data_IF_288305133915
#
_entry.id   IF_288305133915
#
_cell.length_a   1.000
_cell.length_b   1.000
_cell.length_c   1.000
_cell.angle_alpha   90.00
_cell.angle_beta   90.00
_cell.angle_gamma   90.00
#
_symmetry.space_group_name_H-M   'P 1'
#
loop_
_entity.id
_entity.type
_entity.pdbx_description
1 polymer ?
#
# COMPACT_ATOMS: atom_id res chain seq x y z
N UNK A 1 -18.09 -42.66 -22.17
CA UNK A 1 -17.37 -41.88 -21.95
C UNK A 1 -17.33 -40.92 -23.00
N UNK A 2 -17.92 -40.07 -23.05
CA UNK A 2 -18.45 -38.87 -23.70
C UNK A 2 -19.16 -37.72 -23.16
N UNK A 3 -18.77 -37.19 -22.26
CA UNK A 3 -19.80 -36.47 -21.57
C UNK A 3 -19.08 -35.56 -19.90
N UNK A 4 -17.44 -35.81 -20.27
CA UNK A 4 -16.61 -34.74 -19.43
C UNK A 4 -15.69 -33.90 -20.12
N UNK A 5 -16.27 -33.41 -21.29
CA UNK A 5 -15.16 -32.43 -21.83
C UNK A 5 -16.00 -31.21 -22.15
N UNK A 6 -17.29 -31.05 -21.62
CA UNK A 6 -17.85 -30.09 -22.02
C UNK A 6 -18.13 -29.07 -20.68
N UNK A 7 -17.97 -29.50 -19.69
CA UNK A 7 -17.78 -28.57 -18.48
C UNK A 7 -16.26 -27.62 -18.14
N UNK A 8 -15.22 -28.03 -18.64
CA UNK A 8 -14.25 -27.03 -18.26
C UNK A 8 -14.46 -25.81 -20.13
N UNK A 9 -14.90 -25.34 -20.33
CA UNK A 9 -14.83 -24.60 -21.84
C UNK A 9 -15.76 -23.00 -21.11
N UNK A 10 -16.45 -23.37 -19.85
CA UNK A 10 -17.38 -22.56 -19.54
C UNK A 10 -16.63 -21.44 -18.39
N UNK A 11 -15.61 -22.09 -17.74
CA UNK A 11 -15.23 -21.71 -16.74
C UNK A 11 -13.78 -20.70 -16.86
N UNK A 12 -13.50 -19.98 -18.09
CA UNK A 12 -12.56 -19.28 -18.42
C UNK A 12 -13.08 -17.59 -18.53
N UNK A 13 -13.93 -17.29 -18.38
CA UNK A 13 -14.78 -16.52 -19.26
C UNK A 13 -15.23 -15.51 -17.63
N UNK A 14 -14.26 -15.56 -16.38
CA UNK A 14 -14.61 -14.73 -15.08
C UNK A 14 -13.32 -14.44 -14.57
N UNK A 15 -12.30 -14.37 -14.88
CA UNK A 15 -11.58 -13.91 -14.09
C UNK A 15 -10.26 -12.85 -15.35
N UNK A 16 -10.98 -11.82 -15.98
CA UNK A 16 -10.40 -10.33 -16.07
C UNK A 16 -10.44 -9.45 -15.36
N UNK A 17 -9.96 -9.71 -14.05
CA UNK A 17 -8.65 -8.93 -13.28
C UNK A 17 -7.50 -9.08 -13.70
N UNK A 18 -7.41 -8.05 -15.30
CA UNK A 18 -5.95 -8.54 -15.83
C UNK A 18 -5.30 -6.97 -14.76
N UNK A 19 -4.27 -8.54 -14.08
CA UNK A 19 -2.88 -7.94 -13.68
C UNK A 19 -2.18 -7.85 -14.54
N UNK A 20 -2.24 -7.01 -15.32
CA UNK A 20 -1.47 -6.18 -16.38
C UNK A 20 -0.28 -5.35 -15.75
N UNK A 21 1.27 -6.11 -16.15
CA UNK A 21 2.31 -5.18 -16.18
C UNK A 21 1.47 -3.86 -15.02
N UNK A 22 1.54 -3.38 -14.19
CA UNK A 22 1.00 -2.29 -13.48
C UNK A 22 1.41 -0.95 -14.73
N UNK A 23 -0.04 -0.90 -15.18
CA UNK A 23 -0.71 0.49 -16.09
C UNK A 23 -0.11 1.37 -15.41
N UNK A 24 0.24 2.83 -15.90
CA UNK A 24 0.81 3.51 -14.92
C UNK A 24 -0.56 4.29 -15.05
N UNK A 25 -2.09 4.07 -15.42
CA UNK A 25 -3.22 4.68 -15.26
C UNK A 25 -4.06 3.33 -14.94
N UNK A 26 -4.63 2.68 -14.05
CA UNK A 26 -5.99 2.16 -13.81
C UNK A 26 -6.60 1.72 -15.16
N UNK A 27 -6.88 0.94 -15.34
CA UNK A 27 -7.45 0.67 -16.48
C UNK A 27 -9.36 0.22 -15.94
N UNK A 28 -9.77 1.33 -16.74
CA UNK A 28 -11.12 1.48 -16.76
C UNK A 28 -11.85 0.55 -17.28
N UNK A 29 -12.70 -0.51 -16.67
CA UNK A 29 -13.42 -1.73 -17.78
C UNK A 29 -14.36 -0.54 -18.71
N UNK A 30 -13.91 -0.99 -20.04
CA UNK A 30 -15.21 -0.23 -21.23
C UNK A 30 -16.46 -0.31 -21.12
N UNK A 31 -17.06 -1.32 -19.91
CA UNK A 31 -18.32 -1.87 -19.28
C UNK A 31 -19.01 -0.61 -18.69
N UNK A 32 -17.90 -0.26 -18.20
CA UNK A 32 -18.46 0.80 -16.56
C UNK A 32 -19.03 1.94 -17.77
N UNK A 33 -20.36 2.08 -17.29
CA UNK A 33 -21.17 3.17 -17.90
C UNK A 33 -21.33 4.60 -16.28
N UNK A 34 -20.41 5.82 -16.29
CA UNK A 34 -20.27 6.39 -15.78
C UNK A 34 -22.13 7.44 -15.22
N UNK A 35 -21.93 7.60 -14.26
CA UNK A 35 -23.19 8.57 -13.95
C UNK A 35 -23.73 9.68 -14.58
N UNK A 36 -22.94 10.71 -15.57
CA UNK A 36 -22.75 11.03 -16.69
C UNK A 36 -24.45 10.70 -17.69
N UNK A 37 -23.22 9.66 -18.51
CA UNK A 37 -24.13 8.86 -18.96
C UNK A 37 -25.34 8.34 -18.88
N UNK A 38 -25.38 7.56 -17.52
CA UNK A 38 -26.73 7.87 -16.97
C UNK A 38 -27.48 8.37 -17.19
N UNK A 39 -27.31 9.78 -16.53
CA UNK A 39 -28.39 11.01 -16.37
C UNK A 39 -28.20 11.37 -17.86
N UNK A 40 -27.76 11.63 -18.54
CA UNK A 40 -27.52 12.89 -19.71
C UNK A 40 -27.79 11.86 -20.98
N UNK A 41 -27.66 10.27 -20.97
CA UNK A 41 -28.11 9.23 -21.98
C UNK A 41 -26.78 9.79 -22.98
N UNK A 42 -26.13 10.38 -22.94
CA UNK A 42 -24.86 10.81 -23.84
C UNK A 42 -23.68 10.07 -23.69
N UNK A 43 -23.14 9.06 -24.70
CA UNK A 43 -22.22 8.35 -24.46
C UNK A 43 -20.91 9.06 -24.87
N UNK A 44 -19.69 8.76 -23.30
CA UNK A 44 -19.02 9.25 -23.52
C UNK A 44 -18.10 8.74 -25.07
N UNK A 45 -17.20 9.57 -25.34
CA UNK A 45 -16.25 9.63 -26.89
C UNK A 45 -15.01 9.19 -26.63
N UNK A 46 -14.44 9.47 -26.01
CA UNK A 46 -13.10 9.27 -25.53
C UNK A 46 -12.92 9.00 -24.04
N UNK A 47 -11.26 8.69 -23.71
CA UNK A 47 -10.41 8.51 -22.48
C UNK A 47 -9.77 10.06 -21.97
N UNK A 48 -10.21 11.35 -22.63
CA UNK A 48 -9.42 12.34 -22.02
C UNK A 48 -8.89 12.88 -20.94
N UNK A 49 -10.56 12.60 -20.02
CA UNK A 49 -10.63 12.84 -18.60
C UNK A 49 -11.80 11.55 -18.31
N UNK A 50 -11.27 11.04 -17.66
CA UNK A 50 -12.11 10.62 -16.56
C UNK A 50 -12.31 10.97 -15.18
N UNK A 51 -13.47 10.65 -14.44
CA UNK A 51 -13.66 11.22 -12.96
C UNK A 51 -14.00 10.24 -12.06
N UNK A 52 -13.86 9.71 -11.23
CA UNK A 52 -14.06 8.68 -10.21
C UNK A 52 -14.22 9.12 -8.70
N UNK A 53 -15.27 8.75 -7.86
CA UNK A 53 -15.52 8.68 -6.58
C UNK A 53 -15.23 7.79 -6.16
N UNK A 54 -14.54 7.34 -4.50
CA UNK A 54 -14.29 6.32 -4.13
C UNK A 54 -14.63 6.58 -2.86
N UNK A 55 -15.78 5.48 -2.28
CA UNK A 55 -15.48 5.39 -1.04
C UNK A 55 -15.76 4.50 -0.23
N UNK A 56 -15.22 4.47 1.18
CA UNK A 56 -15.13 3.30 2.19
C UNK A 56 -15.52 3.57 3.25
N UNK A 57 -16.84 3.02 3.55
CA UNK A 57 -17.43 3.25 4.75
C UNK A 57 -17.90 2.50 5.89
N UNK A 58 -18.09 2.38 7.30
CA UNK A 58 -17.97 0.79 7.95
C UNK A 58 -18.74 1.44 9.02
N UNK A 59 -18.95 0.37 10.20
CA UNK A 59 -19.33 0.47 11.25
C UNK A 59 -18.51 -0.64 11.83
N UNK A 60 -17.18 -0.18 12.63
CA UNK A 60 -16.17 -0.66 13.06
C UNK A 60 -16.49 -0.78 14.91
N UNK A 61 -16.33 -1.77 15.11
CA UNK A 61 -15.80 -2.12 16.84
C UNK A 61 -14.59 -2.75 16.93
N UNK A 62 -13.76 -1.66 17.78
CA UNK A 62 -12.29 -2.13 18.46
C UNK A 62 -12.22 -2.58 19.67
N UNK A 63 -11.62 -3.35 19.71
CA UNK A 63 -11.23 -3.47 21.23
C UNK A 63 -9.38 -4.23 21.35
N UNK A 64 -9.12 -3.46 22.59
CA UNK A 64 -7.79 -3.38 23.42
C UNK A 64 -8.16 -4.45 24.29
N UNK A 65 -7.06 -6.23 24.09
CA UNK A 65 -7.41 -7.21 24.88
C UNK A 65 -8.94 -7.75 25.22
N UNK A 66 -9.72 -7.72 26.02
CA UNK A 66 -10.78 -8.14 26.20
C UNK A 66 -12.12 -6.85 26.58
N UNK A 67 -11.52 -5.25 25.98
CA UNK A 67 -12.16 -4.18 26.32
C UNK A 67 -12.56 -3.59 25.23
N UNK A 68 -14.13 -3.27 25.51
CA UNK A 68 -14.48 -2.70 23.94
C UNK A 68 -14.04 -1.32 24.18
N UNK A 69 -13.31 -0.75 23.82
CA UNK A 69 -12.75 0.52 23.20
C UNK A 69 -13.80 1.71 22.59
N UNK A 70 -14.17 1.16 21.36
CA UNK A 70 -14.98 2.14 20.62
C UNK A 70 -15.57 1.12 19.51
N UNK A 71 -17.03 1.83 19.16
CA UNK A 71 -17.67 1.20 18.44
C UNK A 71 -18.41 2.45 17.95
N UNK A 72 -18.39 2.97 16.42
CA UNK A 72 -18.55 4.24 15.61
C UNK A 72 -19.01 3.98 13.71
N UNK A 73 -19.72 4.82 13.36
CA UNK A 73 -19.20 4.55 12.12
C UNK A 73 -18.18 5.24 11.56
N UNK A 74 -17.83 5.48 10.34
CA UNK A 74 -16.50 5.81 9.84
C UNK A 74 -16.50 6.06 8.24
N UNK A 75 -16.31 7.26 7.88
CA UNK A 75 -15.54 7.10 6.31
C UNK A 75 -14.12 6.78 6.40
N UNK A 76 -14.13 5.53 5.88
CA UNK A 76 -12.01 5.25 6.06
C UNK A 76 -11.44 5.78 5.25
N UNK A 77 -12.12 5.91 3.77
CA UNK A 77 -11.39 6.48 2.84
C UNK A 77 -12.78 7.37 1.82
N UNK A 78 -12.41 8.65 1.32
CA UNK A 78 -13.44 9.29 0.39
C UNK A 78 -12.30 9.88 -0.29
N UNK A 79 -12.23 9.81 -1.45
CA UNK A 79 -11.08 10.17 -2.75
C UNK A 79 -11.79 10.21 -4.52
N UNK A 80 -11.19 11.31 -4.40
CA UNK A 80 -11.91 11.95 -5.97
C UNK A 80 -10.21 11.86 -7.21
N UNK A 81 -10.94 11.07 -7.82
CA UNK A 81 -9.84 10.61 -8.75
C UNK A 81 -10.02 10.86 -10.65
N UNK A 82 -9.19 11.13 -10.85
CA UNK A 82 -9.28 12.24 -12.61
C UNK A 82 -8.23 11.58 -13.02
N UNK A 83 -8.31 10.46 -14.31
CA UNK A 83 -7.22 10.25 -14.98
C UNK A 83 -7.48 10.93 -16.47
N UNK A 84 -6.57 10.46 -17.08
CA UNK A 84 -7.16 10.89 -18.80
C UNK A 84 -5.33 10.84 -19.61
N UNK A 85 -6.01 10.31 -20.89
CA UNK A 85 -5.08 10.32 -22.04
C UNK A 85 -5.34 11.44 -23.43
N UNK A 86 -4.43 12.59 -22.74
CA UNK A 86 -4.40 13.96 -23.73
C UNK A 86 -4.46 13.38 -25.22
N UNK A 87 -3.71 12.18 -25.47
CA UNK A 87 -3.54 11.92 -26.97
C UNK A 87 -2.41 10.11 -26.80
N UNK A 88 -2.53 9.46 -27.49
CA UNK A 88 -1.81 8.04 -27.80
C UNK A 88 -0.57 8.35 -26.75
N UNK A 89 -0.07 9.26 -26.29
CA UNK A 89 1.35 9.33 -25.82
C UNK A 89 1.46 10.10 -24.44
N UNK A 90 0.33 10.61 -23.95
CA UNK A 90 0.49 11.71 -23.17
C UNK A 90 -0.87 11.51 -22.02
N UNK A 91 -0.67 11.50 -20.77
CA UNK A 91 -1.48 10.80 -19.81
C UNK A 91 -1.13 11.46 -18.64
N UNK A 92 -2.28 11.61 -17.78
CA UNK A 92 -2.17 12.44 -16.32
C UNK A 92 -2.89 10.96 -15.42
N UNK A 93 -2.39 11.48 -14.12
CA UNK A 93 -3.45 11.33 -13.06
C UNK A 93 -3.67 12.00 -11.73
N UNK A 94 -4.58 12.21 -11.24
CA UNK A 94 -4.54 13.58 -9.77
C UNK A 94 -5.55 12.51 -8.95
N UNK A 95 -5.18 12.08 -7.91
CA UNK A 95 -5.75 11.26 -6.44
C UNK A 95 -5.79 12.19 -5.40
N UNK A 96 -6.95 12.33 -4.69
CA UNK A 96 -7.02 12.99 -3.42
C UNK A 96 -7.82 12.56 -2.53
N UNK A 97 -7.37 11.78 -1.07
CA UNK A 97 -7.90 11.66 0.01
C UNK A 97 -8.69 12.98 0.34
N UNK A 98 -10.26 13.05 0.49
CA UNK A 98 -10.84 14.44 1.06
C UNK A 98 -10.94 14.02 2.41
N UNK A 99 -10.67 13.24 2.80
CA UNK A 99 -10.47 12.93 4.68
C UNK A 99 -9.70 13.11 5.18
N UNK A 100 -8.09 13.57 4.68
CA UNK A 100 -7.39 13.91 4.93
C UNK A 100 -7.08 15.53 5.38
N UNK A 101 -5.68 16.09 5.96
CA UNK A 101 -5.56 17.68 5.96
C UNK A 101 -4.94 17.72 4.58
N UNK A 102 -5.41 19.27 4.41
CA UNK A 102 -5.20 20.25 3.18
C UNK A 102 -3.63 20.94 3.54
N UNK A 103 -2.85 20.84 4.58
CA UNK A 103 -1.69 21.73 4.84
C UNK A 103 -1.03 20.93 3.91
N UNK A 104 0.26 22.01 3.24
CA UNK A 104 1.42 21.77 2.66
C UNK A 104 2.66 21.55 3.24
N UNK A 105 2.93 19.88 3.03
CA UNK A 105 4.00 19.42 3.50
C UNK A 105 5.66 20.02 3.13
N UNK A 106 6.41 20.30 4.05
CA UNK A 106 7.64 20.76 3.90
C UNK A 106 8.43 20.18 2.91
N UNK A 107 9.09 19.84 2.54
CA UNK A 107 9.75 19.32 1.06
C UNK A 107 8.97 19.09 0.08
N UNK A 108 8.01 18.84 -0.30
CA UNK A 108 7.16 18.64 -1.60
C UNK A 108 6.21 19.66 -1.60
N UNK A 109 6.47 20.23 -0.60
CA UNK A 109 5.26 21.57 -1.04
C UNK A 109 3.37 21.40 -1.37
N UNK A 110 3.36 20.12 -0.89
CA UNK A 110 1.62 19.52 -1.48
C UNK A 110 1.45 19.33 -0.22
N UNK A 111 -0.22 19.10 -0.32
CA UNK A 111 -0.47 18.50 0.56
C UNK A 111 -0.66 16.85 0.77
N UNK A 112 -0.39 16.16 2.09
CA UNK A 112 -0.22 14.67 2.31
C UNK A 112 -1.76 14.16 1.62
N UNK A 113 -2.81 14.98 1.94
CA UNK A 113 -3.79 14.28 1.17
C UNK A 113 -4.28 14.26 -0.44
N UNK A 114 -2.54 14.49 -0.88
CA UNK A 114 -2.82 14.35 -2.22
C UNK A 114 -1.50 13.19 -2.73
N UNK A 115 -2.19 12.10 -2.99
CA UNK A 115 -1.83 10.87 -3.64
C UNK A 115 -0.80 10.94 -4.95
N UNK A 116 -1.90 11.45 -5.80
CA UNK A 116 -0.94 10.99 -7.31
C UNK A 116 -1.34 12.76 -8.06
N UNK A 117 -0.24 13.29 -8.45
CA UNK A 117 -0.25 14.62 -9.40
C UNK A 117 0.66 14.24 -10.44
N UNK A 118 0.56 13.64 -11.14
CA UNK A 118 1.75 13.28 -12.40
C UNK A 118 1.16 13.49 -13.89
N UNK A 119 2.15 13.56 -14.79
CA UNK A 119 1.99 13.22 -16.18
C UNK A 119 2.79 12.21 -16.51
N UNK A 120 2.43 11.54 -17.46
CA UNK A 120 3.40 10.40 -17.82
C UNK A 120 3.15 10.57 -19.35
N UNK A 121 4.53 10.10 -20.10
CA UNK A 121 4.76 10.38 -21.39
C UNK A 121 5.37 8.83 -21.90
N UNK A 122 4.45 8.27 -22.77
CA UNK A 122 4.63 6.92 -24.07
C UNK A 122 6.20 7.68 -24.90
N UNK A 123 7.42 7.28 -24.56
CA UNK A 123 8.53 7.47 -25.75
C UNK A 123 8.24 6.90 -27.03
N UNK A 124 7.87 5.91 -26.56
CA UNK A 124 7.47 4.65 -27.91
C UNK A 124 6.82 3.59 -26.78
N UNK A 125 6.52 2.46 -27.54
CA UNK A 125 5.76 1.09 -27.09
C UNK A 125 5.95 0.63 -25.87
N UNK A 126 7.61 0.48 -25.78
CA UNK A 126 7.83 0.39 -24.77
C UNK A 126 9.08 0.44 -23.74
N UNK A 127 9.25 2.49 -23.64
CA UNK A 127 9.57 3.28 -22.95
C UNK A 127 8.24 4.11 -22.39
N UNK A 128 8.34 4.51 -21.16
CA UNK A 128 7.28 5.41 -20.37
C UNK A 128 8.55 6.34 -19.54
N UNK A 129 7.70 7.44 -19.42
CA UNK A 129 8.52 8.04 -18.51
C UNK A 129 7.46 8.95 -17.71
N UNK A 130 7.10 9.15 -16.09
CA UNK A 130 6.02 9.66 -15.41
C UNK A 130 6.99 10.99 -14.86
N UNK A 131 6.44 11.43 -13.96
CA UNK A 131 6.57 13.24 -13.61
C UNK A 131 5.89 13.57 -12.86
N UNK A 132 6.37 13.98 -11.44
CA UNK A 132 5.55 14.24 -10.25
C UNK A 132 5.03 13.03 -9.08
N UNK A 133 4.15 13.90 -8.59
CA UNK A 133 4.06 12.98 -7.26
C UNK A 133 3.09 11.74 -7.48
N UNK A 134 3.76 10.65 -7.24
CA UNK A 134 3.08 9.10 -7.25
C UNK A 134 3.60 8.14 -6.40
N UNK A 135 3.66 6.74 -6.60
CA UNK A 135 2.83 5.72 -5.72
C UNK A 135 5.50 5.57 -6.15
N UNK A 136 5.66 5.23 -5.06
CA UNK A 136 6.94 4.54 -4.78
C UNK A 136 6.66 2.97 -5.82
N UNK A 137 7.61 3.12 -6.42
CA UNK A 137 7.81 2.01 -7.61
C UNK A 137 8.64 0.63 -6.76
N UNK A 138 8.09 0.10 -5.22
CA UNK A 138 8.28 -0.71 -4.49
C UNK A 138 7.19 -2.16 -5.05
N UNK A 139 8.04 -3.11 -4.64
CA UNK A 139 7.36 -4.85 -5.03
C UNK A 139 6.08 -5.49 -4.41
N UNK A 140 5.34 -6.56 -3.96
CA UNK A 140 4.67 -6.91 -3.14
C UNK A 140 3.46 -6.47 -3.90
N UNK A 141 2.50 -7.54 -3.50
CA UNK A 141 1.41 -7.33 -4.35
C UNK A 141 0.61 -6.66 -3.49
N UNK A 142 0.36 -6.44 -1.67
CA UNK A 142 -0.29 -5.58 -0.98
C UNK A 142 -0.38 -4.77 -1.23
N UNK A 143 0.96 -4.09 -1.47
CA UNK A 143 1.48 -2.73 -2.07
C UNK A 143 0.13 -2.52 -3.23
N UNK A 144 0.04 -2.75 -4.27
CA UNK A 144 -0.21 -2.88 -5.41
C UNK A 144 -1.72 -2.89 -5.57
N UNK A 145 -2.44 -3.59 -4.20
CA UNK A 145 -3.93 -2.71 -4.31
C UNK A 145 -4.42 -1.58 -3.79
N UNK A 146 -5.36 -1.50 -4.66
CA UNK A 146 -5.94 -0.03 -4.28
C UNK A 146 -6.07 0.44 -2.82
N UNK A 147 -5.74 1.23 -2.25
CA UNK A 147 -5.77 1.52 -0.84
C UNK A 147 -7.56 1.43 0.07
N UNK A 148 -8.62 1.91 -1.14
CA UNK A 148 -9.92 1.39 -0.68
C UNK A 148 -9.91 -0.05 -0.16
N UNK A 149 -9.44 -0.96 -0.64
CA UNK A 149 -10.09 -1.99 -1.25
C UNK A 149 -9.34 -2.65 0.05
N UNK A 150 -8.60 -2.17 1.15
CA UNK A 150 -7.45 -2.63 2.37
C UNK A 150 -8.69 -2.74 3.48
N UNK A 151 -8.98 -3.51 3.91
CA UNK A 151 -9.25 -3.58 5.38
C UNK A 151 -7.88 -3.21 6.59
N UNK A 152 -7.05 -3.92 6.32
CA UNK A 152 -5.42 -4.01 6.81
C UNK A 152 -4.98 -3.83 6.67
N UNK A 153 -3.94 -3.20 6.37
CA UNK A 153 -2.42 -3.68 6.28
C UNK A 153 -1.63 -4.03 7.15
N UNK A 154 -0.06 -4.52 6.43
CA UNK A 154 0.65 -4.57 7.29
C UNK A 154 1.70 -3.40 7.77
N UNK A 155 2.50 -3.47 8.85
CA UNK A 155 3.32 -2.89 9.63
C UNK A 155 3.79 -2.14 8.81
N UNK A 156 4.52 -2.79 7.27
CA UNK A 156 5.32 -2.01 6.68
C UNK A 156 4.60 -1.09 5.69
N UNK A 157 3.38 -1.33 4.99
CA UNK A 157 2.36 -1.17 4.30
C UNK A 157 1.63 0.55 5.17
N UNK A 158 1.32 0.10 6.20
CA UNK A 158 1.08 1.27 7.41
C UNK A 158 1.29 2.16 7.43
N UNK A 159 2.63 2.04 8.20
CA UNK A 159 3.97 3.03 8.79
C UNK A 159 4.54 3.29 7.85
N UNK A 160 5.37 3.59 6.27
CA UNK A 160 5.51 3.81 5.27
C UNK A 160 5.12 4.74 4.54
N UNK A 161 5.36 6.26 4.04
CA UNK A 161 4.95 6.77 3.41
C UNK A 161 5.51 6.45 2.26
N UNK A 162 3.99 6.39 1.09
CA UNK A 162 4.19 5.82 -0.24
C UNK A 162 3.81 6.45 -1.47
N UNK A 163 3.70 7.69 -1.35
CA UNK A 163 3.61 8.48 -2.05
C UNK A 163 4.73 9.70 -2.42
N UNK A 164 5.47 9.99 -3.04
CA UNK A 164 6.29 10.89 -3.51
C UNK A 164 6.53 11.62 -4.68
N UNK A 165 6.86 12.88 -4.73
CA UNK A 165 7.07 13.86 -5.89
C UNK A 165 9.47 13.15 -6.55
N UNK A 166 8.76 12.69 -8.03
CA UNK A 166 10.34 12.29 -8.52
C UNK A 166 9.58 12.09 -10.32
N UNK A 167 10.79 11.20 -10.50
CA UNK A 167 10.54 10.89 -12.41
C UNK A 167 10.72 9.41 -11.82
N UNK A 168 9.98 8.42 -12.65
CA UNK A 168 9.64 7.02 -13.07
C UNK A 168 10.38 6.46 -14.92
N UNK A 169 11.31 6.31 -15.26
CA UNK A 169 11.67 5.27 -16.21
C UNK A 169 10.91 3.90 -16.08
N UNK A 170 9.55 3.62 -17.22
CA UNK A 170 9.20 2.17 -17.59
C UNK A 170 9.66 2.03 -18.61
N UNK A 171 10.64 0.62 -18.38
CA UNK A 171 10.98 0.06 -19.39
C UNK A 171 9.89 -1.42 -20.05
N UNK A 172 9.47 -1.74 -21.00
CA UNK A 172 8.38 -3.37 -21.11
C UNK A 172 9.16 -3.55 -22.43
N UNK A 173 10.39 -4.35 -21.95
CA UNK A 173 10.85 -5.18 -22.84
C UNK A 173 9.80 -6.24 -23.83
N UNK A 174 9.03 -7.31 -23.29
CA UNK A 174 7.85 -8.28 -23.16
C UNK A 174 6.05 -7.79 -22.87
N UNK A 175 5.75 -8.13 -23.17
CA UNK A 175 3.89 -7.89 -22.80
C UNK A 175 3.95 -8.23 -21.21
N UNK A 176 4.52 -9.28 -21.13
CA UNK A 176 4.53 -10.18 -19.45
C UNK A 176 6.25 -9.76 -18.93
N UNK A 177 7.10 -8.70 -19.27
CA UNK A 177 8.00 -8.17 -18.21
C UNK A 177 7.56 -6.60 -18.19
N UNK A 178 8.11 -5.93 -17.14
CA UNK A 178 8.43 -4.56 -16.85
C UNK A 178 9.71 -3.79 -15.98
N UNK A 179 10.58 -3.40 -16.43
CA UNK A 179 11.53 -2.72 -16.03
C UNK A 179 11.10 -1.26 -14.98
N UNK A 180 11.51 -1.08 -13.72
CA UNK A 180 10.96 0.67 -14.12
C UNK A 180 12.33 0.96 -12.90
N UNK A 181 13.17 1.76 -13.18
CA UNK A 181 14.17 3.23 -12.36
C UNK A 181 13.48 4.40 -12.07
N UNK A 182 13.31 4.38 -10.75
CA UNK A 182 12.53 5.36 -10.33
C UNK A 182 13.67 6.36 -9.30
N UNK A 183 13.28 7.73 -9.50
CA UNK A 183 13.97 8.77 -8.50
C UNK A 183 13.37 9.57 -7.74
N UNK A 184 12.83 9.72 -6.55
CA UNK A 184 11.67 10.05 -6.00
C UNK A 184 12.14 10.94 -4.44
N UNK A 185 11.67 11.93 -3.81
CA UNK A 185 12.33 12.34 -2.52
C UNK A 185 11.54 11.58 -2.11
N UNK A 186 12.61 11.12 -0.73
CA UNK A 186 12.46 10.14 0.35
C UNK A 186 11.56 10.30 1.41
N UNK A 187 10.91 11.60 1.78
CA UNK A 187 9.69 11.59 2.80
C UNK A 187 8.72 13.12 2.11
N UNK A 188 7.84 13.09 2.74
CA UNK A 188 7.04 14.28 2.17
C UNK A 188 7.26 15.31 2.94
N UNK A 189 7.35 15.50 4.24
CA UNK A 189 8.27 17.01 5.09
C UNK A 189 9.46 16.97 5.48
N UNK A 190 9.20 17.51 6.86
CA UNK A 190 10.71 17.73 7.23
C UNK A 190 11.13 16.71 8.19
N UNK A 191 12.26 16.37 8.45
CA UNK A 191 12.89 15.15 9.20
C UNK A 191 12.13 14.71 10.65
N UNK A 192 11.71 15.56 11.26
CA UNK A 192 10.86 16.07 11.85
C UNK A 192 9.82 15.76 11.74
N UNK A 193 8.90 15.53 10.84
CA UNK A 193 7.47 15.34 10.35
C UNK A 193 7.67 13.58 10.08
N UNK A 194 9.08 13.31 9.56
CA UNK A 194 9.09 11.69 9.60
C UNK A 194 9.80 10.66 10.51
N UNK A 195 10.54 11.14 11.09
CA UNK A 195 11.00 10.60 12.17
C UNK A 195 11.08 11.16 13.53
N UNK A 196 9.72 12.01 13.88
CA UNK A 196 9.61 12.87 15.18
C UNK A 196 11.21 13.63 15.77
N UNK A 197 11.45 12.87 17.00
CA UNK A 197 12.45 13.70 17.78
C UNK A 197 13.81 13.30 17.51
N UNK A 198 14.85 14.05 16.87
CA UNK A 198 16.20 13.09 16.17
C UNK A 198 16.72 13.32 17.49
N UNK A 199 17.70 12.52 17.16
CA UNK A 199 19.00 12.31 18.17
C UNK A 199 20.01 13.30 17.99
N UNK A 200 21.02 13.38 18.70
CA UNK A 200 21.98 14.34 18.82
C UNK A 200 22.99 14.20 17.63
N UNK A 201 23.42 14.93 16.68
CA UNK A 201 24.25 14.55 15.89
C UNK A 201 23.90 14.41 14.53
N UNK A 202 22.40 13.86 14.44
CA UNK A 202 22.01 13.75 13.11
C UNK A 202 21.52 15.18 11.81
N UNK A 203 21.82 15.10 11.12
CA UNK A 203 22.19 16.00 10.37
C UNK A 203 21.34 15.86 8.73
N UNK A 204 20.19 16.69 8.53
CA UNK A 204 19.52 16.92 7.01
C UNK A 204 20.54 16.26 5.88
N UNK A 205 20.20 15.35 5.04
CA UNK A 205 20.60 15.08 4.21
C UNK A 205 20.63 16.19 2.68
N UNK A 206 21.52 16.00 1.97
CA UNK A 206 21.43 17.52 0.86
C UNK A 206 20.77 17.07 0.14
N UNK A 207 20.31 15.95 -0.65
CA UNK A 207 19.39 15.11 -1.70
C UNK A 207 19.26 14.25 -0.71
N UNK A 208 17.73 14.23 -0.15
CA UNK A 208 16.59 13.22 0.36
C UNK A 208 16.25 12.36 -0.43
N UNK A 209 16.52 11.37 -1.45
CA UNK A 209 16.12 10.89 -2.57
C UNK A 209 16.00 9.13 -2.31
N UNK A 210 14.79 8.82 -2.94
CA UNK A 210 15.31 7.23 -2.64
C UNK A 210 15.50 6.86 -4.43
N UNK A 211 16.24 5.95 -4.45
CA UNK A 211 16.78 4.60 -5.72
C UNK A 211 16.15 3.55 -6.03
N UNK A 212 15.22 3.09 -6.52
CA UNK A 212 14.07 2.17 -6.95
C UNK A 212 14.41 1.32 -7.80
N UNK A 213 15.05 0.74 -8.31
CA UNK A 213 14.63 -0.70 -9.24
C UNK A 213 13.42 -1.87 -8.96
N UNK A 214 12.73 -1.80 -10.13
CA UNK A 214 11.74 -2.74 -9.46
C UNK A 214 11.91 -3.19 -10.93
N UNK A 215 11.21 -4.53 -10.73
CA UNK A 215 10.78 -5.60 -11.76
C UNK A 215 9.63 -6.59 -11.58
N UNK A 216 8.77 -6.53 -12.59
CA UNK A 216 7.28 -6.91 -12.60
C UNK A 216 7.23 -8.24 -13.90
N UNK A 217 6.52 -9.44 -13.40
CA UNK A 217 6.42 -10.01 -14.54
C UNK A 217 5.34 -11.15 -14.26
N UNK A 218 5.02 -11.39 -15.18
CA UNK A 218 4.06 -12.38 -15.21
C UNK A 218 4.04 -13.73 -16.34
N UNK A 219 3.95 -14.79 -15.89
CA UNK A 219 4.10 -16.12 -16.28
C UNK A 219 2.90 -17.17 -16.52
N UNK A 220 2.54 -17.98 -17.24
CA UNK A 220 1.93 -18.93 -17.46
C UNK A 220 0.48 -18.44 -18.00
N UNK A 221 0.13 -17.43 -18.82
CA UNK A 221 -1.08 -16.75 -19.05
C UNK A 221 -1.67 -15.91 -17.94
N UNK A 222 -0.64 -15.46 -16.96
CA UNK A 222 -0.74 -14.67 -16.05
C UNK A 222 -1.35 -15.72 -14.74
N UNK A 223 -1.22 -16.56 -14.41
CA UNK A 223 -1.03 -17.76 -13.67
C UNK A 223 -0.44 -17.35 -12.41
N UNK A 224 0.99 -16.81 -12.47
CA UNK A 224 1.77 -16.45 -11.59
C UNK A 224 2.54 -15.07 -11.87
N UNK A 225 2.39 -14.52 -10.93
CA UNK A 225 2.19 -13.18 -10.92
C UNK A 225 3.56 -12.82 -9.96
N UNK A 226 5.11 -12.02 -10.84
CA UNK A 226 6.33 -11.46 -9.36
C UNK A 226 6.26 -10.02 -9.68
N UNK A 227 6.62 -9.64 -8.31
CA UNK A 227 7.19 -7.94 -8.19
C UNK A 227 7.93 -7.74 -7.29
N UNK A 228 9.21 -7.78 -7.53
CA UNK A 228 10.42 -7.40 -6.86
C UNK A 228 10.84 -6.04 -7.16
N UNK A 229 11.11 -5.81 -5.72
CA UNK A 229 12.12 -3.75 -6.25
C UNK A 229 13.64 -3.94 -5.31
N UNK A 230 13.70 -3.26 -5.19
CA UNK A 230 15.01 -2.98 -4.12
C UNK A 230 15.36 -1.21 -4.33
N UNK A 231 15.58 -0.84 -3.15
CA UNK A 231 15.11 0.42 -2.83
C UNK A 231 16.85 1.01 -1.91
N UNK A 232 17.34 2.30 -2.16
CA UNK A 232 18.28 3.20 -1.36
C UNK A 232 18.29 4.50 -1.11
N UNK A 233 18.16 4.86 0.08
CA UNK A 233 17.86 6.82 0.40
C UNK A 233 18.45 6.59 1.25
N UNK A 234 18.80 7.85 1.75
CA UNK A 234 19.82 8.87 2.24
C UNK A 234 19.09 9.58 3.30
N UNK A 235 18.91 8.64 4.70
CA UNK A 235 17.82 9.38 5.78
C UNK A 235 18.07 10.45 6.57
N UNK A 236 19.61 10.43 6.06
CA UNK A 236 20.26 11.45 7.34
C UNK A 236 21.64 11.46 6.35
N UNK A 237 22.09 12.70 6.24
CA UNK A 237 23.53 12.96 5.99
C UNK A 237 25.03 11.42 6.24
N UNK A 238 25.29 11.05 5.69
CA UNK A 238 25.13 10.03 5.83
C UNK A 238 24.89 8.32 6.44
N UNK A 239 23.42 8.70 6.31
CA UNK A 239 22.87 7.87 7.19
C UNK A 239 22.03 7.22 5.76
N UNK A 240 21.95 5.46 5.78
CA UNK A 240 21.12 5.23 4.90
C UNK A 240 20.21 4.24 4.89
N UNK A 241 18.99 4.11 3.92
CA UNK A 241 17.95 3.21 4.58
C UNK A 241 18.21 2.62 3.20
N UNK A 242 18.02 0.81 3.20
CA UNK A 242 17.55 -0.08 2.04
C UNK A 242 16.61 -0.94 2.60
N UNK A 243 15.73 -1.36 1.14
CA UNK A 243 14.56 -2.02 1.34
C UNK A 243 14.66 -2.88 0.39
N UNK A 244 13.99 -4.46 0.22
CA UNK A 244 13.89 -5.38 -0.35
C UNK A 244 12.37 -5.77 -0.46
N UNK A 245 11.91 -5.91 -1.49
CA UNK A 245 10.58 -6.25 -1.34
C UNK A 245 10.26 -7.59 -2.73
N UNK A 246 9.40 -8.92 -2.14
CA UNK A 246 9.11 -9.77 -3.31
C UNK A 246 7.61 -10.33 -2.57
N UNK A 247 7.33 -10.08 -3.82
CA UNK A 247 5.52 -10.02 -4.18
C UNK A 247 5.60 -11.86 -5.10
N UNK A 248 4.71 -12.43 -4.84
CA UNK A 248 4.30 -13.47 -5.82
C UNK A 248 2.75 -14.10 -5.50
N UNK A 249 1.97 -13.65 -6.65
CA UNK A 249 0.84 -14.02 -6.76
C UNK A 249 0.40 -15.08 -7.76
N UNK A 250 -0.60 -15.82 -6.90
CA UNK A 250 -0.95 -16.98 -8.08
C UNK A 250 -2.91 -16.71 -7.92
N UNK A 251 -3.26 -16.73 -9.69
CA UNK A 251 -4.71 -16.52 -9.90
C UNK A 251 -4.92 -17.46 -10.91
N UNK A 252 -5.90 -17.93 -10.14
CA UNK A 252 -6.60 -19.09 -11.13
C UNK A 252 -8.27 -20.03 -10.90
N UNK A 253 -8.99 -19.54 -11.85
CA UNK A 253 -10.41 -19.62 -11.68
C UNK A 253 -10.95 -19.12 -10.72
N UNK A 254 -12.11 -19.06 -9.21
CA UNK A 254 -12.05 -18.45 -8.55
C UNK A 254 -11.16 -18.27 -7.42
N UNK A 255 -9.67 -18.32 -7.71
CA UNK A 255 -8.72 -18.59 -6.35
C UNK A 255 -7.66 -17.71 -7.13
N UNK A 256 -7.79 -16.42 -6.21
CA UNK A 256 -6.65 -15.23 -5.85
C UNK A 256 -5.65 -14.91 -4.98
N UNK A 257 -4.67 -15.62 -4.47
CA UNK A 257 -3.42 -14.93 -3.32
C UNK A 257 -2.70 -14.73 -3.95
N UNK A 258 -1.87 -14.27 -2.77
CA UNK A 258 -0.67 -13.25 -2.43
C UNK A 258 0.43 -13.72 -1.76
N UNK A 259 1.26 -13.95 -1.67
CA UNK A 259 2.54 -14.03 -0.49
C UNK A 259 3.83 -13.27 -0.81
N UNK A 260 4.00 -11.87 0.35
CA UNK A 260 4.40 -10.57 0.14
C UNK A 260 6.12 -11.19 1.16
N UNK A 261 6.83 -10.55 0.85
CA UNK A 261 8.00 -10.18 2.04
C UNK A 261 8.57 -9.53 1.49
N UNK A 262 8.48 -8.40 2.94
CA UNK A 262 9.32 -7.18 2.53
C UNK A 262 10.26 -6.84 3.51
N UNK A 263 11.09 -5.91 3.61
CA UNK A 263 12.11 -6.40 4.55
C UNK A 263 12.47 -4.66 4.34
N UNK A 264 12.67 -4.28 5.27
CA UNK A 264 13.88 -2.51 5.49
C UNK A 264 14.60 -2.87 6.62
N UNK A 265 15.75 -2.12 6.80
CA UNK A 265 16.99 -1.78 7.53
C UNK A 265 17.12 -0.20 7.29
N UNK A 266 17.08 0.29 8.03
CA UNK A 266 17.32 1.90 8.49
C UNK A 266 18.34 2.74 9.85
N UNK A 267 19.09 3.55 9.42
CA UNK A 267 19.55 4.15 9.80
C UNK A 267 19.09 5.02 11.47
N UNK A 268 18.08 5.70 10.48
CA UNK A 268 16.87 5.68 11.62
C UNK A 268 16.00 5.13 12.01
N UNK A 269 14.78 4.70 12.92
CA UNK A 269 13.90 4.28 12.45
C UNK A 269 12.56 4.17 11.60
N UNK A 270 12.23 4.09 10.38
CA UNK A 270 11.84 3.96 9.04
C UNK A 270 10.37 3.64 9.38
N UNK A 271 9.91 2.79 10.50
CA UNK A 271 8.48 2.73 10.65
C UNK A 271 7.58 3.37 12.02
N UNK A 272 8.85 4.05 12.74
CA UNK A 272 8.72 4.64 14.22
C UNK A 272 8.43 4.14 14.89
N UNK A 273 7.78 2.28 14.37
CA UNK A 273 7.14 1.55 15.89
C UNK A 273 7.98 0.77 17.01
N UNK A 274 9.43 0.84 16.71
CA UNK A 274 10.07 0.72 18.20
C UNK A 274 10.51 1.59 18.38
N UNK A 275 10.90 2.55 17.83
CA UNK A 275 10.63 4.26 18.78
C UNK A 275 9.59 4.59 19.63
N UNK A 276 8.30 4.14 19.26
CA UNK A 276 7.04 4.29 20.21
C UNK A 276 6.81 3.60 21.28
N UNK A 277 7.51 2.50 21.57
CA UNK A 277 7.78 1.64 21.97
C UNK A 277 8.51 1.61 23.55
N UNK A 278 9.47 2.65 23.37
CA UNK A 278 10.31 3.14 24.39
C UNK A 278 9.88 4.21 24.73
N UNK A 279 9.49 5.03 26.03
CA UNK A 279 9.24 5.78 26.64
C UNK A 279 9.80 7.07 26.58
N UNK A 280 9.42 8.46 26.53
CA UNK A 280 9.90 9.35 26.55
C UNK A 280 10.85 9.31 27.50
N UNK A 281 11.85 10.76 27.46
CA UNK A 281 13.03 10.24 28.45
C UNK A 281 12.95 11.38 29.70
N UNK A 282 12.39 12.21 29.53
CA UNK A 282 12.13 13.45 30.11
C UNK A 282 10.19 13.32 30.49
N UNK A 283 10.28 14.18 32.13
CA UNK A 283 8.95 14.35 32.53
C UNK A 283 7.68 15.20 31.83
N UNK A 284 8.76 16.07 30.86
CA UNK A 284 8.37 16.34 30.06
C UNK A 284 7.89 16.85 28.63
N UNK A 285 8.60 15.45 28.07
CA UNK A 285 8.43 15.34 26.58
C UNK A 285 7.68 14.35 26.47
N UNK A 286 6.80 15.10 25.23
CA UNK A 286 5.34 14.39 24.44
C UNK A 286 6.34 13.33 24.00
N UNK A 287 7.09 12.96 23.18
CA UNK A 287 7.73 12.15 22.04
C UNK A 287 9.35 11.41 22.53
N UNK A 288 9.07 10.31 22.12
CA UNK A 288 10.43 9.13 22.20
C UNK A 288 11.05 10.05 21.40
N UNK A 289 12.79 10.18 21.36
CA UNK A 289 13.76 10.20 20.37
C UNK A 289 13.68 8.98 19.68
N UNK A 290 13.80 9.20 18.38
CA UNK A 290 13.95 8.06 16.99
C UNK A 290 15.31 7.40 17.26
N UNK A 291 14.70 5.96 17.15
CA UNK A 291 15.63 4.89 17.15
C UNK A 291 16.42 4.62 16.12
N UNK A 292 17.51 4.31 16.28
CA UNK A 292 18.80 4.43 15.17
C UNK A 292 19.38 2.75 14.97
N UNK A 293 19.41 2.51 13.81
CA UNK A 293 20.30 0.87 13.40
C UNK A 293 18.61 -0.34 13.42
N UNK A 294 17.40 0.37 13.02
CA UNK A 294 16.20 -0.48 12.93
C UNK A 294 15.86 -1.11 11.58
N UNK A 295 15.55 -2.67 12.24
CA UNK A 295 15.25 -3.19 10.73
C UNK A 295 14.10 -3.98 11.17
N UNK A 296 12.94 -3.93 9.60
CA UNK A 296 11.38 -4.67 9.38
C UNK A 296 11.71 -6.03 8.65
N UNK A 297 10.77 -6.93 8.93
CA UNK A 297 10.35 -7.86 8.43
C UNK A 297 9.01 -7.94 8.42
N UNK A 298 8.41 -7.95 7.34
CA UNK A 298 6.57 -8.78 7.11
C UNK A 298 6.78 -9.45 5.96
N UNK A 299 5.80 -10.56 6.36
CA UNK A 299 5.61 -11.44 5.84
C UNK A 299 4.34 -11.60 5.33
N UNK A 300 3.51 -11.38 4.39
CA UNK A 300 2.22 -11.28 4.35
C UNK A 300 1.58 -12.15 3.06
N UNK A 301 0.50 -12.92 3.72
CA UNK A 301 -0.54 -13.80 2.79
C UNK A 301 -1.37 -14.33 2.78
N UNK A 302 -2.32 -13.56 1.36
CA UNK A 302 -4.09 -13.32 1.57
C UNK A 302 -4.19 -14.53 0.39
N UNK A 303 -5.60 -14.90 0.62
CA UNK A 303 -6.15 -16.07 0.03
C UNK A 303 -7.41 -15.48 -0.58
N UNK A 304 -7.89 -15.69 -1.82
CA UNK A 304 -8.99 -15.02 -1.65
C UNK A 304 -9.35 -16.21 -2.92
N UNK A 305 -11.54 -16.30 -2.39
CA UNK A 305 -11.91 -17.58 -3.17
C UNK A 305 -13.12 -16.94 -3.89
N UNK A 306 -14.10 -16.54 -4.72
CA UNK A 306 -14.77 -16.45 -5.35
C UNK A 306 -15.99 -17.37 -5.57
N UNK A 307 -16.29 -18.31 -4.53
CA UNK A 307 -17.22 -19.42 -4.47
C UNK A 307 -18.33 -18.80 -4.93
N UNK A 308 -19.26 -17.87 -5.70
CA UNK A 308 -20.04 -17.39 -5.92
C UNK A 308 -20.14 -16.13 -6.81
N UNK A 309 -20.63 -15.87 -7.84
CA UNK A 309 -20.25 -14.65 -9.08
C UNK A 309 -20.64 -13.33 -7.92
N UNK A 310 -21.04 -13.56 -7.26
CA UNK A 310 -21.63 -12.34 -6.17
C UNK A 310 -20.61 -12.21 -4.87
N UNK A 311 -20.07 -13.40 -4.45
CA UNK A 311 -19.83 -13.54 -3.05
C UNK A 311 -18.12 -13.80 -2.98
N UNK A 312 -17.50 -13.51 -2.57
CA UNK A 312 -15.95 -13.64 -2.51
C UNK A 312 -15.99 -14.26 -0.84
N UNK A 313 -15.09 -14.51 -0.40
CA UNK A 313 -14.47 -14.99 1.44
C UNK A 313 -13.07 -14.97 0.92
N UNK A 314 -12.16 -14.26 2.29
CA UNK A 314 -10.62 -14.20 2.17
C UNK A 314 -9.91 -14.31 3.47
N UNK A 315 -8.97 -14.34 3.55
CA UNK A 315 -8.06 -14.71 4.94
C UNK A 315 -6.88 -14.71 4.46
N UNK A 316 -6.10 -13.31 5.69
CA UNK A 316 -4.96 -12.88 5.51
C UNK A 316 -4.05 -13.11 6.45
N UNK A 317 -2.96 -13.51 6.73
CA UNK A 317 -2.24 -13.55 7.74
C UNK A 317 -1.12 -12.64 7.67
N UNK A 318 0.20 -12.20 8.40
CA UNK A 318 0.30 -11.27 8.64
C UNK A 318 1.44 -11.95 9.62
N UNK A 319 2.58 -11.98 9.52
CA UNK A 319 3.53 -11.79 10.12
C UNK A 319 5.27 -10.93 10.13
N UNK A 320 5.13 -10.18 11.84
CA UNK A 320 5.91 -8.83 11.35
C UNK A 320 7.20 -9.19 12.67
N UNK A 321 8.01 -8.27 12.34
CA UNK A 321 9.03 -8.53 13.53
C UNK A 321 9.96 -6.99 13.66
N UNK A 322 10.31 -6.49 14.44
CA UNK A 322 11.10 -5.21 14.80
C UNK A 322 12.25 -5.52 15.46
N UNK A 323 13.79 -5.06 15.35
CA UNK A 323 14.86 -5.03 15.48
C UNK A 323 16.09 -4.37 15.05
N UNK A 324 16.96 -4.31 16.20
CA UNK A 324 17.76 -3.37 16.56
C UNK A 324 19.29 -4.16 15.63
N UNK A 325 19.81 -4.03 14.48
CA UNK A 325 20.33 -4.98 13.74
C UNK A 325 21.82 -4.25 14.37
N UNK A 326 22.32 -3.45 15.00
CA UNK A 326 23.78 -2.54 15.25
C UNK A 326 23.64 -1.59 16.58
N UNK A 327 24.28 -2.58 18.15
CA UNK A 327 23.92 -1.87 19.30
C UNK A 327 25.04 -0.73 19.24
N UNK A 328 25.13 0.24 19.64
CA UNK A 328 25.49 1.15 20.60
C UNK A 328 25.50 1.78 21.73
N UNK A 329 26.13 2.96 21.95
CA UNK A 329 25.85 3.15 23.62
C UNK A 329 25.63 5.24 23.06
N UNK A 330 25.23 5.50 21.96
CA UNK A 330 24.54 6.80 21.76
C UNK A 330 23.46 7.34 21.82
N UNK A 331 22.45 8.33 21.48
CA UNK A 331 21.42 8.59 21.84
C UNK A 331 20.59 8.18 20.41
N UNK A 332 19.27 7.28 20.59
CA UNK A 332 18.81 6.62 20.40
C UNK A 332 18.93 5.27 19.55
N UNK A 333 20.91 4.73 20.41
CA UNK A 333 20.73 3.37 20.03
C UNK A 333 20.44 2.75 21.06
N UNK A 334 20.01 1.48 20.77
CA UNK A 334 19.84 0.33 21.73
C UNK A 334 21.03 -1.37 21.47
N UNK A 335 20.63 -1.94 22.27
CA UNK A 335 21.38 -3.33 22.17
C UNK A 335 21.08 -4.00 21.21
N UNK A 336 21.60 -4.66 20.46
CA UNK A 336 21.45 -5.40 19.25
C UNK A 336 20.37 -6.60 19.45
N UNK A 337 19.25 -6.71 18.68
CA UNK A 337 18.37 -8.16 18.44
C UNK A 337 16.80 -7.76 18.13
N UNK A 338 16.25 -8.66 18.23
CA UNK A 338 14.87 -8.55 18.63
C UNK A 338 14.24 -7.87 19.53
N UNK A 339 13.10 -7.22 19.50
CA UNK A 339 12.72 -6.28 20.28
C UNK A 339 11.03 -6.57 20.15
N UNK A 340 10.28 -6.89 19.12
CA UNK A 340 8.76 -7.11 18.73
C UNK A 340 8.89 -7.95 17.82
N UNK A 341 7.75 -9.18 17.75
CA UNK A 341 7.03 -9.73 16.97
C UNK A 341 5.39 -9.42 16.82
N UNK A 342 4.83 -9.38 15.70
CA UNK A 342 3.12 -9.03 15.43
C UNK A 342 3.12 -10.44 14.76
N UNK A 343 1.60 -10.74 14.96
CA UNK A 343 1.00 -11.66 14.19
C UNK A 343 -0.21 -10.87 13.46
N UNK A 344 -0.58 -11.02 12.61
CA UNK A 344 -2.08 -10.63 11.89
C UNK A 344 -3.19 -11.60 11.57
N UNK A 345 -4.09 -11.64 11.67
CA UNK A 345 -4.75 -12.47 10.99
C UNK A 345 -6.33 -11.52 10.65
N UNK A 346 -6.74 -11.91 9.63
CA UNK A 346 -7.75 -10.96 9.17
C UNK A 346 -8.67 -12.27 7.80
N UNK A 347 -9.94 -11.79 8.32
CA UNK A 347 -10.98 -12.94 7.90
C UNK A 347 -12.11 -12.16 7.07
N UNK A 348 -12.82 -12.37 5.95
CA UNK A 348 -13.88 -11.76 5.32
C UNK A 348 -14.59 -12.22 4.47
N UNK A 349 -15.61 -12.03 4.31
CA UNK A 349 -16.85 -12.51 3.41
C UNK A 349 -17.42 -10.54 3.06
N UNK A 350 -17.12 -10.78 1.03
CA UNK A 350 -17.62 -9.59 0.46
C UNK A 350 -19.19 -10.11 -1.02
N UNK A 351 -19.87 -9.25 -0.59
CA UNK A 351 -20.76 -9.28 -1.55
C UNK A 351 -21.40 -8.41 -2.54
N UNK A 352 -21.26 -8.75 -4.14
CA UNK A 352 -20.85 -7.87 -4.83
C UNK A 352 -22.50 -8.00 -5.44
N UNK A 353 -23.17 -6.73 -5.35
CA UNK A 353 -24.42 -6.88 -5.80
C UNK A 353 -24.96 -6.47 -7.03
N UNK A 354 -24.28 -5.56 -7.47
CA UNK A 354 -23.79 -5.06 -8.90
C UNK A 354 -22.76 -5.91 -9.93
N UNK A 355 -23.24 -6.03 -10.98
CA UNK A 355 -22.76 -6.79 -12.18
C UNK A 355 -21.37 -6.00 -12.74
N UNK A 356 -21.18 -4.63 -12.60
CA UNK A 356 -19.76 -4.06 -12.68
C UNK A 356 -19.13 -3.88 -11.78
N UNK A 357 -18.96 -5.23 -10.41
CA UNK A 357 -18.12 -5.04 -9.03
C UNK A 357 -17.76 -3.26 -8.83
N UNK A 358 -18.11 -2.44 -8.94
CA UNK A 358 -17.43 -1.27 -8.26
C UNK A 358 -18.25 -1.25 -7.06
N UNK A 359 -19.25 -1.74 -6.54
CA UNK A 359 -19.99 -1.79 -5.47
C UNK A 359 -19.90 -3.04 -4.70
N UNK A 360 -19.19 -3.42 -3.48
CA UNK A 360 -19.71 -4.27 -2.41
C UNK A 360 -19.81 -4.30 -1.25
N UNK A 361 -20.21 -4.61 -0.99
CA UNK A 361 -20.75 -4.89 1.08
C UNK A 361 -19.92 -5.85 1.85
N UNK A 362 -19.25 -5.78 2.77
CA UNK A 362 -18.65 -6.81 3.69
C UNK A 362 -18.48 -6.89 4.97
N UNK A 363 -18.09 -7.66 5.50
CA UNK A 363 -18.16 -8.32 6.74
C UNK A 363 -16.52 -7.99 7.33
N UNK A 364 -15.40 -7.95 8.04
CA UNK A 364 -14.77 -8.61 8.32
C UNK A 364 -14.11 -8.73 9.59
N UNK A 365 -13.54 -9.48 9.77
CA UNK A 365 -12.85 -9.35 11.37
C UNK A 365 -10.98 -9.79 11.47
N UNK A 366 -10.63 -8.64 12.16
CA UNK A 366 -9.16 -8.71 12.30
C UNK A 366 -8.92 -8.78 13.69
N UNK A 367 -8.15 -9.36 14.15
CA UNK A 367 -7.18 -9.77 15.62
C UNK A 367 -5.47 -9.61 15.25
N UNK A 368 -4.55 -8.66 16.20
CA UNK A 368 -3.44 -8.45 16.07
C UNK A 368 -2.95 -9.21 17.31
N UNK A 369 -1.94 -9.66 17.25
CA UNK A 369 -0.68 -10.29 18.68
C UNK A 369 0.18 -9.81 18.54
N UNK A 370 0.85 -9.02 19.71
CA UNK A 370 1.97 -8.88 20.00
C UNK A 370 3.08 -9.67 21.21
N UNK A 371 3.80 -9.54 20.74
CA UNK A 371 5.67 -10.02 22.05
C UNK A 371 6.10 -9.29 21.64
N UNK A 372 6.44 -9.04 23.04
CA UNK A 372 7.90 -7.82 23.57
C UNK A 372 8.67 -9.25 23.97
N UNK A 373 9.96 -8.64 23.31
CA UNK A 373 11.27 -9.81 24.12
C UNK A 373 11.51 -8.96 25.43
N UNK A 374 12.27 -9.86 26.26
CA UNK A 374 12.20 -9.20 27.71
C UNK A 374 13.56 -8.30 27.28
N UNK A 375 13.86 -7.67 26.26
CA UNK A 375 15.09 -6.26 26.07
C UNK A 375 13.86 -5.38 25.81
N UNK A 376 12.53 -5.04 25.82
CA UNK A 376 11.66 -4.67 24.88
C UNK A 376 11.14 -4.10 26.46
N UNK A 377 11.14 -5.26 27.09
CA UNK A 377 10.03 -5.27 28.51
C UNK A 377 11.44 -4.30 29.23
N UNK A 378 12.31 -4.86 29.31
CA UNK A 378 12.98 -3.70 30.03
C UNK A 378 13.22 -2.08 29.83
N UNK A 379 12.82 -1.67 28.63
CA UNK A 379 12.55 -0.13 28.37
C UNK A 379 11.33 -0.16 29.15
N UNK A 380 10.56 -0.52 29.82
CA UNK A 380 8.98 -0.39 30.48
C UNK A 380 7.73 -0.44 29.06
N UNK A 381 8.30 -1.36 27.83
CA UNK A 381 7.90 -1.32 26.52
C UNK A 381 6.52 -2.13 27.22
N UNK A 382 5.41 -1.41 26.86
CA UNK A 382 4.03 -2.33 27.07
C UNK A 382 3.04 -2.03 25.40
N UNK A 383 2.58 -3.45 25.02
CA UNK A 383 1.32 -3.42 23.45
C UNK A 383 0.10 -4.28 24.01
N UNK A 384 -0.44 -3.83 24.06
CA UNK A 384 -1.91 -4.93 23.95
C UNK A 384 -2.29 -5.68 22.65
N UNK A 385 -3.00 -6.38 22.75
CA UNK A 385 -3.50 -7.35 21.44
C UNK A 385 -4.60 -6.59 21.27
N UNK A 386 -5.03 -6.26 20.02
CA UNK A 386 -6.00 -5.50 19.15
C UNK A 386 -7.37 -6.30 18.46
N UNK A 387 -8.53 -6.03 18.30
CA UNK A 387 -9.51 -6.59 17.32
C UNK A 387 -9.93 -6.08 17.15
N UNK A 388 -10.79 -6.01 15.38
CA UNK A 388 -11.50 -5.14 14.87
C UNK A 388 -12.44 -6.19 14.25
N UNK A 389 -14.00 -5.71 14.60
CA UNK A 389 -15.24 -6.46 13.58
C UNK A 389 -15.30 -5.05 13.17
N UNK A 390 -15.77 -5.16 11.64
CA UNK A 390 -16.03 -4.22 10.36
C UNK A 390 -17.39 -5.10 9.73
N UNK A 391 -18.41 -4.06 9.52
CA UNK A 391 -19.47 -3.91 8.33
C UNK A 391 -19.78 -2.75 8.08
N UNK A 392 -19.44 -3.09 6.49
CA UNK A 392 -19.35 -2.07 5.17
C UNK A 392 -19.65 -1.71 3.92
N UNK A 393 -19.48 -0.70 3.40
CA UNK A 393 -19.33 -1.02 1.88
C UNK A 393 -18.25 -0.20 1.29
N UNK A 394 -17.46 -0.65 0.06
CA UNK A 394 -16.55 0.07 -1.03
C UNK A 394 -17.37 0.04 -2.27
N UNK A 395 -17.20 1.64 -2.74
CA UNK A 395 -17.98 2.03 -4.04
C UNK A 395 -17.29 2.74 -4.65
N UNK A 396 -16.47 2.31 -5.57
CA UNK A 396 -16.12 2.91 -6.86
C UNK A 396 -17.10 3.46 -8.05
N UNK A 397 -17.58 4.95 -7.17
CA UNK A 397 -18.62 5.25 -8.68
C UNK A 397 -17.88 6.11 -9.48
N UNK A 398 -17.93 5.83 -10.97
CA UNK A 398 -17.23 6.70 -12.03
C UNK A 398 -18.68 7.54 -12.23
N UNK A 399 -17.83 9.03 -12.22
CA UNK A 399 -19.14 10.14 -12.10
C UNK A 399 -18.59 10.70 -13.71
N UNK A 400 -17.72 10.62 -14.61
CA UNK A 400 -17.68 10.41 -15.74
C UNK A 400 -16.68 9.72 -16.58
#
# INVERSE_FOLDING_TARGET
MKRLTAFWLSACFLCTISVQAQSFIPERDSSDISLFEYVTKIPKRNNVFNLDLEMHASFNTFFTGHKLDEAAFRFNHIKIEATGEVNDRLFYWYRQNLNQGNESMDLENLPESIEYAMIGYHLNDKFTITLGKQDAAWGGFEYDLDPYAIYEYSDMNEYMDCYFTGVTFGYQPTPSQELRLQVTDNRIGSMEDAYGLLPAGIEKPRAPLFYTFNWNSSYLDEILNLRYSATAGEQAKGKWMYMAWAGHNVCTGPFDGYFDVMYTRGALDPLGILTELVPPSGENEESSICLRNIQYLSLVAEMNYRFHPKWNAFAKGMYETGSVYKAGDEEGELPDGKYRTAWGLQTGIEFYPMADENLHIFLTGTARFYNLTEKAKALCASIENTQRLSVGFIYKLPLY
#
